data_IF_328522305702
#
_entry.id   IF_328522305702
#
_cell.length_a   1.000
_cell.length_b   1.000
_cell.length_c   1.000
_cell.angle_alpha   90.00
_cell.angle_beta   90.00
_cell.angle_gamma   90.00
#
_symmetry.space_group_name_H-M   'P 1'
#
loop_
_entity.id
_entity.type
_entity.pdbx_description
1 polymer ?
#
# COMPACT_ATOMS: atom_id res chain seq x y z
N UNK A 1 -10.57 8.23 -15.75
CA UNK A 1 -9.86 9.09 -15.84
C UNK A 1 -8.76 9.82 -16.47
N UNK A 2 -9.28 8.87 -17.87
CA UNK A 2 -7.50 9.25 -18.70
C UNK A 2 -8.17 9.04 -20.12
N UNK A 3 -7.51 9.66 -21.07
CA UNK A 3 -8.01 10.06 -22.21
C UNK A 3 -7.66 11.62 -22.99
N UNK A 4 -7.17 11.93 -21.99
CA UNK A 4 -6.48 14.04 -22.68
C UNK A 4 -5.52 13.98 -21.73
N UNK A 5 -4.34 14.85 -22.31
CA UNK A 5 -3.20 15.34 -22.13
C UNK A 5 -3.43 16.27 -20.99
N UNK A 6 -2.25 15.52 -19.94
CA UNK A 6 -2.30 16.54 -18.76
C UNK A 6 -1.07 17.70 -18.92
N UNK A 7 -1.40 18.53 -18.76
CA UNK A 7 -0.22 19.78 -18.09
C UNK A 7 1.09 19.52 -17.39
N UNK A 8 2.27 19.47 -18.21
CA UNK A 8 3.42 18.84 -17.84
C UNK A 8 3.51 19.64 -16.35
N UNK A 9 3.71 20.58 -16.12
CA UNK A 9 4.18 20.90 -15.01
C UNK A 9 3.80 21.46 -13.82
N UNK A 10 1.80 21.43 -14.25
CA UNK A 10 0.85 21.09 -13.21
C UNK A 10 1.33 19.76 -12.25
N UNK A 11 1.38 18.78 -13.44
CA UNK A 11 1.37 17.15 -12.88
C UNK A 11 2.83 17.03 -12.02
N UNK A 12 3.78 17.59 -12.20
CA UNK A 12 5.08 17.56 -11.27
C UNK A 12 5.29 18.17 -10.34
N UNK A 13 4.39 19.39 -10.17
CA UNK A 13 3.86 20.16 -8.76
C UNK A 13 3.33 19.59 -8.14
N UNK A 14 1.64 18.98 -8.55
CA UNK A 14 0.80 18.01 -7.61
C UNK A 14 2.04 16.60 -7.33
N UNK A 15 2.67 16.09 -7.89
CA UNK A 15 3.89 14.76 -7.39
C UNK A 15 4.41 15.37 -6.48
N UNK A 16 5.16 16.49 -6.53
CA UNK A 16 6.10 16.81 -5.26
C UNK A 16 5.54 17.38 -4.39
N UNK A 17 3.60 18.04 -3.81
CA UNK A 17 2.92 18.21 -3.20
C UNK A 17 2.78 16.89 -2.47
N UNK A 18 2.15 16.03 -3.08
CA UNK A 18 1.89 14.59 -2.44
C UNK A 18 3.09 14.02 -1.93
N UNK A 19 4.08 14.20 -2.24
CA UNK A 19 5.46 13.41 -1.81
C UNK A 19 5.72 14.21 -0.46
N UNK A 20 5.74 15.15 -0.43
CA UNK A 20 5.89 16.60 0.50
C UNK A 20 4.79 16.73 1.92
N UNK A 21 3.86 16.08 1.51
CA UNK A 21 2.57 15.66 2.31
C UNK A 21 3.14 14.80 3.07
N UNK A 22 3.96 13.64 2.90
CA UNK A 22 4.10 12.61 3.95
C UNK A 22 5.11 11.55 3.11
N UNK A 23 6.81 12.30 3.58
CA UNK A 23 7.63 11.71 3.18
C UNK A 23 8.17 10.43 4.18
N UNK A 24 7.57 10.39 5.21
CA UNK A 24 7.61 8.77 5.74
C UNK A 24 7.14 7.71 5.30
N UNK A 25 5.74 8.17 4.50
CA UNK A 25 4.55 7.02 3.53
C UNK A 25 5.91 6.40 2.86
N UNK A 26 6.12 5.03 3.49
CA UNK A 26 6.50 3.71 2.63
C UNK A 26 5.71 3.31 1.58
N UNK A 27 6.13 3.09 0.08
CA UNK A 27 5.55 2.98 -1.02
C UNK A 27 4.61 1.27 -0.71
N UNK A 28 3.92 1.12 0.45
CA UNK A 28 2.96 0.39 0.43
C UNK A 28 1.80 0.17 -0.27
N UNK A 29 1.73 0.91 -1.34
CA UNK A 29 0.48 0.79 -2.28
C UNK A 29 -1.01 0.81 -1.48
N UNK A 30 -1.73 1.21 -1.92
CA UNK A 30 -3.10 1.85 -1.27
C UNK A 30 -3.46 -0.15 -1.14
N UNK A 31 -3.57 -0.89 -1.56
CA UNK A 31 -4.23 -2.61 -1.98
C UNK A 31 -3.55 -3.18 -1.19
N UNK A 32 -2.13 -3.03 -0.36
CA UNK A 32 -1.28 -3.86 0.39
C UNK A 32 -2.27 -4.32 1.61
N UNK A 33 -2.40 -3.82 2.47
CA UNK A 33 -3.28 -4.40 3.35
C UNK A 33 -4.64 -5.14 3.20
N UNK A 34 -5.16 -5.15 2.28
CA UNK A 34 -6.31 -5.30 1.66
C UNK A 34 -5.99 -7.00 0.55
N UNK A 35 -4.58 -6.99 0.85
CA UNK A 35 -4.21 -8.37 -0.38
C UNK A 35 -3.82 -8.95 0.73
N UNK A 36 -2.94 -8.75 1.84
CA UNK A 36 -2.39 -9.64 2.85
C UNK A 36 -3.33 -9.92 3.88
N UNK A 37 -4.45 -9.51 4.34
CA UNK A 37 -5.70 -9.71 5.12
C UNK A 37 -6.33 -10.79 4.28
N UNK A 38 -6.60 -10.96 2.81
CA UNK A 38 -7.01 -11.92 1.91
C UNK A 38 -6.36 -13.26 1.79
N UNK A 39 -4.98 -13.12 1.66
CA UNK A 39 -3.82 -14.03 1.59
C UNK A 39 -3.89 -14.54 3.16
N UNK A 40 -4.12 -14.34 4.40
CA UNK A 40 -4.04 -14.54 5.49
C UNK A 40 -5.61 -15.34 5.50
N UNK A 41 -6.54 -15.29 5.24
CA UNK A 41 -7.96 -16.02 5.20
C UNK A 41 -7.64 -16.98 4.67
N UNK A 42 -6.72 -16.67 3.41
CA UNK A 42 -6.81 -18.72 2.59
C UNK A 42 -6.00 -19.05 3.30
N UNK A 43 -4.82 -18.64 3.86
CA UNK A 43 -3.76 -19.54 4.91
C UNK A 43 -4.94 -20.55 5.84
N UNK A 44 -5.25 -19.53 6.76
CA UNK A 44 -6.43 -20.40 7.97
C UNK A 44 -7.18 -21.29 7.46
N UNK A 45 -7.77 -20.91 6.21
CA UNK A 45 -9.14 -22.01 5.42
C UNK A 45 -7.94 -23.23 4.97
N UNK A 46 -6.86 -23.14 4.33
CA UNK A 46 -5.66 -23.91 3.93
C UNK A 46 -5.35 -24.69 5.01
N UNK A 47 -4.97 -24.17 6.76
CA UNK A 47 -4.47 -24.95 7.18
C UNK A 47 -2.70 -24.52 7.16
N UNK A 48 -2.39 -23.59 6.76
CA UNK A 48 -1.15 -23.03 6.07
C UNK A 48 -0.46 -22.04 7.65
N UNK A 49 0.42 -22.59 7.78
CA UNK A 49 1.36 -22.04 8.77
C UNK A 49 2.03 -20.52 7.84
N UNK A 50 1.86 -19.73 7.60
CA UNK A 50 2.31 -18.39 7.45
C UNK A 50 3.36 -17.34 8.27
N UNK A 51 3.86 -17.37 8.94
CA UNK A 51 4.51 -17.01 10.13
C UNK A 51 5.09 -15.71 9.65
N UNK A 52 5.84 -15.66 8.52
CA UNK A 52 6.08 -14.28 7.74
C UNK A 52 5.41 -13.28 7.78
N UNK A 53 3.86 -13.76 6.87
CA UNK A 53 2.90 -13.13 6.26
C UNK A 53 1.82 -12.82 8.15
N UNK A 54 2.05 -13.16 8.76
CA UNK A 54 1.70 -12.77 10.36
C UNK A 54 2.51 -11.69 10.95
N UNK A 55 3.63 -12.21 10.70
CA UNK A 55 4.65 -10.82 10.80
C UNK A 55 4.70 -9.32 10.32
N UNK A 56 4.22 -9.52 9.10
CA UNK A 56 4.21 -7.94 8.51
C UNK A 56 2.81 -7.82 8.39
N UNK A 57 1.31 -8.65 9.22
CA UNK A 57 0.44 -7.98 9.28
C UNK A 57 0.64 -6.89 10.62
N UNK A 58 1.54 -7.48 11.62
CA UNK A 58 1.61 -6.56 13.02
C UNK A 58 2.31 -5.66 12.43
N UNK A 59 3.99 -5.79 11.51
CA UNK A 59 4.75 -4.08 11.35
C UNK A 59 3.27 -3.45 10.44
N UNK A 60 2.47 -3.72 9.74
CA UNK A 60 1.77 -3.06 9.21
C UNK A 60 0.69 -2.40 10.03
N UNK A 61 0.12 -3.25 11.18
CA UNK A 61 -0.66 -2.29 12.82
C UNK A 61 0.15 -1.59 13.40
N UNK A 62 1.68 -1.60 13.06
CA UNK A 62 2.25 -0.45 14.04
C UNK A 62 2.47 0.74 13.39
N UNK A 63 2.44 0.95 11.75
CA UNK A 63 2.65 1.85 11.11
C UNK A 63 1.67 2.36 10.60
N UNK A 64 0.19 1.87 11.11
CA UNK A 64 -0.94 2.31 10.55
C UNK A 64 -1.33 4.20 11.73
#
# INVERSE_FOLDING_TARGET
>A
LVGHEVERERLIEGMVEAIQGDLNHQCMGRSAPARLARALAFADEAGLEVAKLREIQQAQEENA
#
